data_IF_715660348770
#
_entry.id   IF_715660348770
#
_cell.length_a   1.000
_cell.length_b   1.000
_cell.length_c   1.000
_cell.angle_alpha   90.00
_cell.angle_beta   90.00
_cell.angle_gamma   90.00
#
_symmetry.space_group_name_H-M   'P 1'
#
loop_
_entity.id
_entity.type
_entity.pdbx_description
1 polymer ?
#
# COMPACT_ATOMS: atom_id res chain seq x y z
N UNK A 1 -0.45 -3.24 -52.76
CA UNK A 1 -0.68 -2.22 -52.09
C UNK A 1 -1.67 -2.38 -51.12
N UNK A 2 -1.46 -2.86 -50.02
CA UNK A 2 -1.98 -2.29 -48.69
C UNK A 2 -3.54 -3.08 -48.58
N UNK A 3 -3.82 -4.00 -47.87
CA UNK A 3 -4.74 -4.61 -47.08
C UNK A 3 -4.49 -4.54 -45.64
N UNK A 4 -5.66 -3.28 -44.95
CA UNK A 4 -5.10 -3.31 -43.33
C UNK A 4 -4.50 -4.60 -42.84
N UNK A 5 -3.92 -4.34 -41.58
CA UNK A 5 -3.67 -5.39 -40.33
C UNK A 5 -5.21 -4.99 -39.41
N UNK A 6 -5.89 -5.90 -39.08
CA UNK A 6 -6.48 -5.87 -38.04
C UNK A 6 -5.89 -6.24 -36.93
N UNK A 7 -4.86 -5.61 -35.58
CA UNK A 7 -4.48 -5.92 -34.71
C UNK A 7 -5.86 -4.70 -33.51
N UNK A 8 -6.02 -5.73 -33.16
CA UNK A 8 -7.12 -5.99 -31.72
C UNK A 8 -6.56 -5.40 -30.69
N UNK A 9 -6.43 -4.08 -30.55
CA UNK A 9 -6.48 -3.41 -29.21
C UNK A 9 -6.63 -3.86 -27.91
N UNK A 10 -6.15 -4.72 -27.32
CA UNK A 10 -6.35 -5.24 -25.95
C UNK A 10 -6.45 -3.91 -25.10
N UNK A 11 -7.42 -3.30 -24.66
CA UNK A 11 -7.76 -2.40 -23.97
C UNK A 11 -7.70 -2.72 -22.21
N UNK A 12 -6.34 -2.69 -21.47
CA UNK A 12 -6.38 -3.28 -20.23
C UNK A 12 -7.23 -2.52 -19.82
N UNK A 13 -8.02 -2.86 -19.28
CA UNK A 13 -8.85 -2.14 -18.08
C UNK A 13 -8.42 -1.74 -16.57
N UNK A 14 -7.80 -0.73 -16.68
CA UNK A 14 -7.30 0.16 -15.49
C UNK A 14 -8.32 0.37 -14.26
N UNK A 15 -8.29 -1.15 -13.94
CA UNK A 15 -9.38 -1.63 -12.18
C UNK A 15 -8.31 -0.13 -11.54
N UNK A 16 -9.45 0.40 -11.22
CA UNK A 16 -9.43 0.92 -9.90
C UNK A 16 -8.10 1.79 -8.71
N UNK A 17 -7.50 2.31 -9.73
CA UNK A 17 -6.43 2.73 -8.12
C UNK A 17 -6.57 3.56 -7.77
N UNK A 18 -7.84 4.62 -7.47
CA UNK A 18 -8.51 5.42 -7.11
C UNK A 18 -8.52 5.20 -5.55
N UNK A 19 -8.32 4.14 -4.63
CA UNK A 19 -8.25 4.54 -3.60
C UNK A 19 -7.00 4.26 -2.85
N UNK A 20 -5.90 3.78 -3.54
CA UNK A 20 -4.35 3.83 -3.04
C UNK A 20 -3.96 4.99 -3.03
N UNK A 21 -3.90 5.86 -4.02
CA UNK A 21 -3.75 7.08 -4.28
C UNK A 21 -4.17 8.43 -3.08
N UNK A 22 -5.29 8.08 -2.71
CA UNK A 22 -5.62 9.05 -1.29
C UNK A 22 -4.48 8.91 -0.58
N UNK A 23 -3.33 7.37 -0.13
CA UNK A 23 -2.74 7.28 0.76
C UNK A 23 -1.81 7.94 0.50
N UNK A 24 -1.01 7.74 -0.73
CA UNK A 24 -0.30 8.30 -1.33
C UNK A 24 0.20 9.90 -1.16
N UNK A 25 -1.40 10.42 -1.62
CA UNK A 25 -1.24 11.92 -1.30
C UNK A 25 -1.22 12.45 0.01
N UNK A 26 -1.51 11.76 0.82
CA UNK A 26 -1.88 12.21 2.42
C UNK A 26 -0.27 12.51 2.77
N UNK A 27 0.92 10.85 1.94
CA UNK A 27 2.24 10.91 2.93
C UNK A 27 3.04 12.26 1.75
N UNK A 28 2.28 12.75 0.62
CA UNK A 28 3.17 13.55 -0.28
C UNK A 28 3.05 14.98 0.57
N UNK A 29 1.38 15.07 1.41
CA UNK A 29 1.62 16.20 1.90
C UNK A 29 2.06 16.09 2.88
N UNK A 30 1.90 15.48 3.82
CA UNK A 30 3.05 15.21 4.80
C UNK A 30 4.60 15.52 4.90
N UNK A 31 5.24 15.78 3.73
CA UNK A 31 6.36 15.46 3.12
C UNK A 31 6.88 14.47 2.63
N UNK A 32 6.74 13.29 3.04
CA UNK A 32 6.94 11.72 2.53
C UNK A 32 6.96 11.50 1.04
N UNK A 33 7.96 11.03 0.25
CA UNK A 33 8.04 11.00 -0.81
C UNK A 33 8.01 9.51 -0.90
N UNK A 34 6.44 8.99 -1.50
CA UNK A 34 6.53 7.66 -2.23
C UNK A 34 6.66 7.52 -2.84
N UNK A 35 7.42 5.95 -3.74
CA UNK A 35 7.28 5.71 -5.05
C UNK A 35 7.76 4.20 -5.00
N UNK A 36 7.09 3.78 -6.75
CA UNK A 36 7.04 2.70 -6.86
C UNK A 36 5.69 1.67 -6.73
N UNK A 37 5.24 2.18 -6.16
CA UNK A 37 3.68 1.44 -5.85
C UNK A 37 3.02 0.96 -6.85
N UNK A 38 3.16 -0.40 -6.81
CA UNK A 38 2.28 -1.63 -8.04
C UNK A 38 1.18 -1.87 -7.11
N UNK A 39 0.09 -2.52 -7.98
CA UNK A 39 -0.75 -3.46 -7.75
C UNK A 39 -0.12 -5.03 -7.64
N UNK A 40 -0.27 -5.40 -6.33
CA UNK A 40 0.25 -6.76 -5.72
C UNK A 40 -0.60 -7.97 -5.65
N UNK A 41 -1.64 -7.61 -6.09
CA UNK A 41 -3.18 -8.56 -5.92
C UNK A 41 -3.35 -8.56 -4.15
N UNK A 42 -3.25 -9.85 -4.16
CA UNK A 42 -3.98 -10.67 -2.77
C UNK A 42 -2.59 -10.84 -1.62
N UNK A 43 -1.82 -9.67 -1.30
CA UNK A 43 -0.92 -10.11 -0.15
C UNK A 43 -1.25 -10.40 0.84
N UNK A 44 -2.52 -9.77 1.44
CA UNK A 44 -3.34 -9.67 2.67
C UNK A 44 -4.74 -10.68 2.36
N UNK A 45 -5.38 -11.92 2.90
CA UNK A 45 -6.14 -12.82 2.90
C UNK A 45 -7.60 -11.60 2.56
N UNK A 46 -8.15 -11.89 1.04
CA UNK A 46 -9.32 -10.89 0.68
C UNK A 46 -9.00 -9.24 0.63
N UNK A 47 -7.79 -8.76 0.45
CA UNK A 47 -7.25 -7.65 0.48
C UNK A 47 -6.68 -7.36 -0.86
N UNK A 48 -7.28 -5.88 -1.60
CA UNK A 48 -6.38 -5.40 -2.90
C UNK A 48 -5.52 -4.78 -2.44
N UNK A 49 -4.31 -5.17 -2.39
CA UNK A 49 -2.98 -4.19 -2.12
C UNK A 49 -2.25 -3.77 -3.16
N UNK A 50 -1.69 -2.77 -2.80
CA UNK A 50 0.01 -1.92 -3.77
C UNK A 50 0.77 -1.87 -2.70
N UNK A 51 1.61 -2.18 -3.20
CA UNK A 51 3.26 -2.46 -2.81
C UNK A 51 4.25 -1.56 -2.87
N UNK A 52 5.39 -0.88 -2.60
CA UNK A 52 5.92 0.40 -3.03
C UNK A 52 7.30 0.63 -1.78
N UNK A 53 7.47 1.97 -2.16
CA UNK A 53 8.68 2.29 -1.05
C UNK A 53 8.08 4.18 -0.76
N UNK A 54 8.41 4.42 0.52
CA UNK A 54 8.27 5.39 1.15
C UNK A 54 9.17 5.87 2.13
N UNK A 55 10.26 6.91 1.56
CA UNK A 55 10.96 7.89 2.36
C UNK A 55 12.00 6.38 2.71
N UNK A 56 12.69 5.83 2.24
CA UNK A 56 12.99 4.58 2.33
C UNK A 56 12.94 3.16 3.05
N UNK A 57 11.41 3.30 3.35
CA UNK A 57 10.86 2.60 4.13
C UNK A 57 9.79 1.41 3.15
N UNK A 58 9.92 0.19 3.33
CA UNK A 58 8.99 -0.56 2.53
C UNK A 58 7.41 -0.89 3.16
N UNK A 59 6.60 -0.61 1.99
CA UNK A 59 5.18 -0.44 2.78
C UNK A 59 3.97 -0.91 1.85
N UNK A 60 2.75 -1.18 1.99
CA UNK A 60 1.77 -1.88 1.78
C UNK A 60 0.91 -1.59 2.37
N UNK A 61 -0.01 -1.41 0.96
CA UNK A 61 -0.98 -0.61 1.62
C UNK A 61 -2.97 -1.35 0.57
N UNK A 62 -3.32 -2.11 2.22
CA UNK A 62 -4.53 -3.47 1.13
C UNK A 62 -5.56 -2.32 1.83
N UNK A 63 -6.82 -2.54 0.99
CA UNK A 63 -8.01 -2.16 0.91
C UNK A 63 -9.06 -3.27 1.04
N UNK A 64 -10.09 -2.97 1.77
CA UNK A 64 -10.39 -4.20 1.93
C UNK A 64 -12.30 -4.31 1.78
N UNK A 65 -12.66 -5.10 1.73
CA UNK A 65 -14.65 -4.74 1.67
C UNK A 65 -15.06 -4.20 3.09
N UNK A 66 -14.86 -4.63 4.13
CA UNK A 66 -15.38 -4.00 5.58
C UNK A 66 -14.32 -4.36 6.78
N UNK A 67 -14.33 -3.45 7.31
CA UNK A 67 -13.04 -3.22 8.17
C UNK A 67 -13.39 -4.30 9.17
N UNK A 68 -13.90 -5.65 9.33
CA UNK A 68 -13.69 -6.54 10.05
C UNK A 68 -12.42 -7.67 9.19
N UNK A 69 -12.76 -7.64 7.74
CA UNK A 69 -11.93 -8.26 7.26
C UNK A 69 -10.74 -7.55 6.68
N UNK A 70 -10.16 -6.27 7.09
CA UNK A 70 -9.38 -5.60 7.38
C UNK A 70 -8.62 -5.71 8.83
N UNK A 71 -9.43 -5.82 9.94
CA UNK A 71 -9.05 -6.32 11.03
C UNK A 71 -8.53 -7.95 11.31
N UNK A 72 -9.20 -8.59 10.83
CA UNK A 72 -8.89 -10.02 10.54
C UNK A 72 -7.00 -10.31 9.83
N UNK A 73 -6.60 -9.36 8.70
CA UNK A 73 -5.49 -9.24 8.02
C UNK A 73 -4.98 -9.13 8.54
N UNK A 74 -4.83 -8.12 9.62
CA UNK A 74 -3.59 -7.38 10.87
C UNK A 74 -2.72 -8.69 11.07
N UNK A 75 -2.63 -9.86 11.70
CA UNK A 75 -2.51 -10.67 11.87
C UNK A 75 -0.70 -10.96 10.31
N UNK A 76 -2.24 -11.16 9.37
CA UNK A 76 -0.97 -12.07 8.32
C UNK A 76 -0.35 -10.43 7.85
N UNK A 77 -0.59 -9.13 8.22
CA UNK A 77 0.20 -8.03 7.76
C UNK A 77 1.69 -8.42 8.65
N UNK A 78 1.94 -8.90 10.01
CA UNK A 78 2.66 -8.85 10.74
C UNK A 78 3.25 -10.18 10.05
N UNK A 79 3.08 -10.95 9.89
CA UNK A 79 3.78 -12.00 8.95
C UNK A 79 4.32 -11.47 7.35
N UNK A 80 4.11 -10.55 7.15
CA UNK A 80 4.53 -9.87 5.80
C UNK A 80 5.99 -8.66 6.27
N UNK A 81 6.06 -8.33 7.50
CA UNK A 81 7.31 -8.21 7.76
C UNK A 81 8.19 -8.84 8.12
N UNK A 82 8.12 -9.96 8.66
CA UNK A 82 9.07 -10.95 9.03
C UNK A 82 9.96 -10.36 10.24
N UNK A 83 11.90 -10.56 9.74
CA UNK A 83 12.05 -10.36 11.29
C UNK A 83 12.63 -8.61 10.79
N UNK A 84 12.08 -7.90 9.67
CA UNK A 84 12.39 -6.28 10.30
C UNK A 84 11.38 -5.76 11.20
N UNK A 85 12.28 -4.33 11.82
CA UNK A 85 11.54 -3.29 12.21
C UNK A 85 10.39 -3.19 11.20
N UNK A 86 8.94 -2.92 12.35
CA UNK A 86 8.25 -2.79 11.48
C UNK A 86 6.74 -2.56 12.06
N UNK A 87 5.80 -1.92 11.42
CA UNK A 87 4.66 -2.04 11.94
C UNK A 87 3.57 -2.12 10.57
N UNK A 88 2.46 -3.15 11.47
CA UNK A 88 1.25 -3.65 10.81
C UNK A 88 -0.06 -2.22 11.14
N UNK A 89 -0.73 -1.77 10.68
CA UNK A 89 -2.23 -0.66 11.33
C UNK A 89 -3.41 -0.70 10.72
N UNK A 90 -4.14 -1.26 11.25
CA UNK A 90 -5.38 -1.39 10.35
C UNK A 90 -5.99 0.30 10.71
N UNK A 91 -6.91 0.65 9.97
CA UNK A 91 -8.13 1.99 9.75
C UNK A 91 -8.90 1.60 9.20
N UNK A 92 -10.27 1.52 9.75
CA UNK A 92 -11.45 1.31 9.20
C UNK A 92 -11.75 -0.08 7.99
N UNK A 93 -11.38 0.10 6.79
CA UNK A 93 -11.51 -0.88 5.58
C UNK A 93 -10.17 -0.84 5.24
N UNK A 94 -9.14 -0.32 5.72
CA UNK A 94 -7.54 -0.40 5.16
C UNK A 94 -6.59 -0.76 6.12
N UNK A 95 -5.90 -1.41 5.51
CA UNK A 95 -4.63 -1.95 6.56
C UNK A 95 -3.17 -1.33 5.61
N UNK A 96 -2.03 -0.89 6.45
CA UNK A 96 -0.87 -0.60 6.56
C UNK A 96 -0.10 -1.38 6.64
N UNK A 97 1.15 -1.72 5.82
CA UNK A 97 2.20 -2.69 6.58
C UNK A 97 3.54 -2.21 6.58
N UNK A 98 3.78 -1.52 7.36
CA UNK A 98 5.62 -0.73 6.84
C UNK A 98 6.64 -1.76 7.00
N UNK A 99 7.68 -1.58 6.49
CA UNK A 99 8.81 -2.25 7.40
C UNK A 99 10.43 -1.87 6.71
N UNK A 100 11.39 -1.62 7.88
CA UNK A 100 12.41 -1.17 7.82
C UNK A 100 13.83 -2.13 7.96
N UNK A 101 13.49 -2.62 6.84
CA UNK A 101 14.55 -3.64 6.31
C UNK A 101 15.98 -3.61 6.61
N UNK A 102 16.15 -2.11 6.15
CA UNK A 102 17.54 -1.95 5.90
C UNK A 102 17.79 -1.19 7.56
N UNK A 103 17.36 -0.89 8.28
CA UNK A 103 17.15 -0.03 9.42
C UNK A 103 17.35 1.79 9.09
N UNK A 104 16.52 2.18 7.88
CA UNK A 104 17.29 3.32 7.90
C UNK A 104 16.39 4.32 8.81
N UNK A 105 15.32 3.94 9.71
CA UNK A 105 14.72 4.83 10.28
C UNK A 105 14.57 4.31 11.88
N UNK A 106 16.17 4.32 12.72
CA UNK A 106 16.28 3.38 14.05
C UNK A 106 15.75 4.10 14.74
N UNK A 107 15.13 5.59 14.71
CA UNK A 107 14.67 6.46 15.83
C UNK A 107 12.68 5.80 15.88
N UNK A 108 12.87 5.15 14.64
CA UNK A 108 11.12 5.00 14.14
C UNK A 108 10.54 6.47 14.04
N UNK A 109 11.01 7.42 13.95
CA UNK A 109 9.99 8.74 14.10
C UNK A 109 9.66 8.66 12.54
N UNK A 110 10.05 8.46 11.70
CA UNK A 110 9.56 8.37 10.12
C UNK A 110 8.27 7.48 9.90
N UNK A 111 8.86 6.34 10.59
CA UNK A 111 7.22 5.35 10.16
C UNK A 111 6.07 5.48 10.79
N UNK A 112 6.48 6.16 12.20
CA UNK A 112 5.52 7.03 12.85
C UNK A 112 4.65 8.05 12.35
N UNK A 113 5.74 9.10 11.47
CA UNK A 113 4.52 10.09 10.69
C UNK A 113 3.71 9.56 9.74
N UNK A 114 3.96 8.50 9.05
CA UNK A 114 3.38 7.99 8.18
C UNK A 114 2.43 7.66 8.73
N UNK A 115 2.61 6.56 9.56
CA UNK A 115 1.40 5.52 10.39
C UNK A 115 0.61 6.82 10.72
N UNK A 116 0.67 7.90 11.46
CA UNK A 116 -0.21 8.90 11.54
C UNK A 116 -1.07 9.77 10.00
N UNK A 117 -0.12 10.18 9.30
CA UNK A 117 -0.82 10.41 7.91
C UNK A 117 -1.73 9.52 7.51
N UNK A 118 -1.26 8.42 7.20
CA UNK A 118 -2.44 7.32 6.76
C UNK A 118 -3.61 7.35 7.89
N UNK A 119 -3.21 7.00 9.06
CA UNK A 119 -4.38 6.83 10.06
C UNK A 119 -5.61 8.51 9.60
N UNK A 120 -4.69 9.56 9.99
CA UNK A 120 -5.56 10.68 9.57
C UNK A 120 -6.43 10.71 7.80
N UNK A 121 -6.16 10.08 7.29
CA UNK A 121 -6.57 10.11 5.74
C UNK A 121 -7.80 9.07 6.02
N UNK A 122 -7.54 7.79 7.08
CA UNK A 122 -8.48 6.23 6.64
C UNK A 122 -9.03 6.06 7.63
N UNK A 123 -9.10 6.99 8.91
CA UNK A 123 -10.46 6.25 9.78
C UNK A 123 -11.61 6.87 9.32
#
# INVERSE_FOLDING_TARGET
MRRMGFVLGAMLLTGCSSNVNEVLDAWRAAGESPSGFTDVGEKLPGGRCHAGKVSGLEATVCHFNGAEQARKAEEAGWALIGDAVGSTVVSGKWVLVVADPRKEDPSGRRMNALVKAYQQKTR
#
